data_IF_125871375264
#
_entry.id   IF_125871375264
#
_cell.length_a   1.000
_cell.length_b   1.000
_cell.length_c   1.000
_cell.angle_alpha   90.00
_cell.angle_beta   90.00
_cell.angle_gamma   90.00
#
_symmetry.space_group_name_H-M   'P 1'
#
loop_
_entity.id
_entity.type
_entity.pdbx_description
1 polymer ?
#
# COMPACT_ATOMS: atom_id res chain seq x y z
N UNK A 1 -9.82 -18.88 -3.01
CA UNK A 1 -8.33 -18.28 -4.19
C UNK A 1 -8.18 -17.27 -3.33
N UNK A 2 -6.06 -18.01 -3.30
CA UNK A 2 -5.48 -17.16 -2.41
C UNK A 2 -4.67 -15.66 -3.71
N UNK A 3 -4.05 -15.01 -2.46
CA UNK A 3 -3.01 -14.36 -3.63
C UNK A 3 -2.07 -13.99 -3.00
N UNK A 4 -0.83 -14.25 -3.44
CA UNK A 4 1.10 -13.60 -3.38
C UNK A 4 0.59 -12.25 -2.81
N UNK A 5 1.42 -11.60 -1.69
CA UNK A 5 1.70 -10.47 -1.28
C UNK A 5 3.26 -10.23 -1.22
N UNK A 6 4.11 -9.68 -1.86
CA UNK A 6 5.21 -9.33 -2.04
C UNK A 6 5.66 -7.91 -0.99
N UNK A 7 6.61 -8.00 -0.32
CA UNK A 7 6.54 -6.72 0.67
C UNK A 7 5.74 -6.39 1.81
N UNK A 8 4.55 -7.73 1.94
CA UNK A 8 3.46 -7.71 2.43
C UNK A 8 3.82 -7.28 4.23
N UNK A 9 4.75 -7.00 5.21
CA UNK A 9 4.77 -6.42 5.74
C UNK A 9 5.63 -4.40 5.84
N UNK A 10 5.51 -4.22 4.70
CA UNK A 10 6.09 -2.85 4.43
C UNK A 10 4.46 -2.26 4.68
N UNK A 11 4.65 -0.66 5.40
CA UNK A 11 3.21 -0.43 5.92
C UNK A 11 1.81 -0.40 4.67
N UNK A 12 2.50 -0.33 3.46
CA UNK A 12 1.23 -0.21 2.15
C UNK A 12 0.90 -1.32 1.85
N UNK A 13 2.07 -2.70 2.11
CA UNK A 13 1.76 -4.54 2.04
C UNK A 13 0.75 -4.63 2.94
N UNK A 14 0.73 -4.32 4.48
CA UNK A 14 0.14 -4.40 5.82
C UNK A 14 -1.47 -4.46 5.60
N UNK A 15 -1.65 -3.19 4.92
CA UNK A 15 -3.03 -2.35 4.70
C UNK A 15 -3.73 -3.53 3.68
N UNK A 16 -2.70 -3.78 2.47
CA UNK A 16 -3.53 -4.99 1.78
C UNK A 16 -3.57 -5.80 2.28
N UNK A 17 -2.77 -6.75 3.25
CA UNK A 17 -3.09 -8.10 3.58
C UNK A 17 -4.41 -7.84 4.53
N UNK A 18 -4.07 -6.70 5.58
CA UNK A 18 -5.93 -6.78 6.39
C UNK A 18 -6.55 -6.77 5.51
N UNK A 19 -7.14 -5.74 4.29
CA UNK A 19 -7.78 -5.88 3.69
C UNK A 19 -8.82 -6.96 2.90
N UNK A 20 -7.58 -8.02 2.68
CA UNK A 20 -8.08 -9.09 1.71
C UNK A 20 -8.58 -9.97 2.91
N UNK A 21 -7.50 -9.94 4.15
CA UNK A 21 -8.43 -11.24 5.61
C UNK A 21 -9.56 -10.62 5.29
N UNK A 22 -9.89 -9.57 5.92
CA UNK A 22 -11.11 -9.04 6.21
C UNK A 22 -12.25 -9.53 5.06
N UNK A 23 -11.89 -9.64 4.01
CA UNK A 23 -12.90 -10.27 2.29
C UNK A 23 -12.74 -11.58 2.86
N UNK A 24 -11.93 -12.53 3.55
CA UNK A 24 -12.24 -13.70 3.80
C UNK A 24 -11.38 -14.51 2.86
N UNK A 25 -10.22 -13.71 1.80
CA UNK A 25 -9.44 -14.22 1.06
C UNK A 25 -7.62 -14.91 1.68
N UNK A 26 -7.81 -15.77 1.22
CA UNK A 26 -6.21 -16.56 1.92
C UNK A 26 -5.04 -15.52 1.31
N UNK A 27 -4.42 -15.07 1.76
CA UNK A 27 -3.01 -14.51 1.45
C UNK A 27 -1.97 -15.10 2.28
N UNK A 28 -0.85 -15.15 0.98
CA UNK A 28 0.50 -15.60 1.25
C UNK A 28 1.65 -14.52 1.12
N UNK A 29 1.75 -14.08 2.57
CA UNK A 29 2.64 -13.00 2.81
C UNK A 29 3.97 -13.87 2.14
N UNK A 30 4.95 -12.65 1.65
CA UNK A 30 6.41 -13.18 1.08
C UNK A 30 7.03 -11.74 1.71
N UNK A 31 7.46 -11.96 2.91
CA UNK A 31 8.57 -10.87 2.41
C UNK A 31 9.73 -11.62 3.89
N UNK A 32 10.89 -11.15 4.00
CA UNK A 32 11.87 -11.23 5.33
C UNK A 32 11.44 -10.33 6.79
N UNK A 33 11.57 -10.81 7.72
CA UNK A 33 10.65 -10.37 9.19
C UNK A 33 12.51 -10.21 9.22
N UNK A 34 13.25 -8.49 9.11
CA UNK A 34 14.50 -8.15 9.24
C UNK A 34 14.36 -6.74 10.05
N UNK A 35 13.09 -6.79 10.42
CA UNK A 35 13.13 -5.42 11.48
C UNK A 35 12.06 -5.54 13.05
N UNK A 36 12.20 -5.26 13.61
CA UNK A 36 11.33 -4.85 14.90
C UNK A 36 9.54 -4.80 14.36
N UNK A 37 9.58 -3.98 13.65
CA UNK A 37 7.96 -3.41 13.28
C UNK A 37 7.46 -4.37 12.84
N UNK A 38 8.45 -5.18 11.41
CA UNK A 38 7.71 -6.32 10.41
C UNK A 38 7.35 -7.17 11.22
N UNK A 39 8.27 -7.56 12.64
CA UNK A 39 7.51 -8.51 13.34
C UNK A 39 6.47 -8.57 13.94
N UNK A 40 6.48 -7.21 14.86
CA UNK A 40 4.95 -6.99 15.55
C UNK A 40 3.89 -6.60 14.18
N UNK A 41 3.78 -6.32 13.08
CA UNK A 41 2.99 -6.31 11.88
C UNK A 41 2.88 -7.72 11.60
N UNK A 42 3.46 -8.84 11.65
CA UNK A 42 3.35 -10.26 11.55
C UNK A 42 2.80 -10.89 12.58
N UNK A 43 3.01 -10.52 13.99
CA UNK A 43 1.59 -11.07 15.55
C UNK A 43 0.98 -10.89 14.96
N UNK A 44 0.26 -9.34 14.48
CA UNK A 44 -0.96 -8.83 14.54
C UNK A 44 -1.93 -9.47 13.69
N UNK A 45 -1.44 -10.04 12.43
CA UNK A 45 -2.04 -11.38 11.12
C UNK A 45 -1.80 -12.56 11.14
N UNK A 46 -0.52 -12.93 11.75
CA UNK A 46 0.28 -14.29 11.93
C UNK A 46 -1.32 -15.40 12.40
N UNK A 47 -1.77 -15.05 13.07
CA UNK A 47 -2.97 -15.95 13.68
C UNK A 47 -4.16 -16.07 13.48
N UNK A 48 -4.18 -15.41 12.32
CA UNK A 48 -5.48 -15.47 10.84
C UNK A 48 -5.12 -16.87 10.11
N UNK A 49 -5.55 -17.66 10.34
CA UNK A 49 -6.19 -18.90 9.51
C UNK A 49 -5.80 -19.12 8.05
N UNK A 50 -6.57 -17.64 7.23
CA UNK A 50 -6.10 -17.42 5.93
C UNK A 50 -4.84 -16.42 5.98
N UNK A 51 -4.31 -16.22 6.62
CA UNK A 51 -3.00 -15.91 6.49
C UNK A 51 -1.64 -16.83 6.18
N UNK A 52 -0.94 -17.06 5.56
CA UNK A 52 0.46 -17.83 5.51
C UNK A 52 1.84 -16.99 5.42
N UNK A 53 2.41 -17.00 5.94
CA UNK A 53 3.75 -16.15 5.51
C UNK A 53 4.60 -17.56 5.12
N UNK A 54 5.10 -17.00 3.50
CA UNK A 54 5.80 -18.26 2.75
C UNK A 54 6.95 -17.68 2.93
N UNK A 55 8.47 -19.07 3.14
CA UNK A 55 9.54 -18.87 2.85
C UNK A 55 9.82 -18.14 1.31
N UNK A 56 11.14 -17.76 1.28
CA UNK A 56 11.65 -17.43 -0.58
C UNK A 56 11.94 -18.71 -1.25
N UNK A 57 12.12 -20.03 -0.57
CA UNK A 57 12.67 -21.20 -1.38
C UNK A 57 11.16 -21.81 -1.52
N UNK A 58 10.11 -21.42 -1.03
CA UNK A 58 8.51 -22.20 -1.49
C UNK A 58 7.48 -21.89 -1.92
N UNK A 59 7.99 -20.17 -2.73
CA UNK A 59 7.07 -19.31 -3.05
C UNK A 59 6.03 -20.08 -3.72
N UNK A 60 4.36 -20.09 -3.51
CA UNK A 60 3.13 -20.81 -4.29
C UNK A 60 3.13 -20.30 -5.84
N UNK A 61 2.35 -20.77 -6.73
CA UNK A 61 1.89 -20.50 -7.93
C UNK A 61 0.08 -19.98 -7.86
N UNK A 62 0.06 -18.54 -7.37
CA UNK A 62 -1.13 -17.82 -7.35
C UNK A 62 -2.01 -17.60 -8.61
N UNK A 63 -3.16 -17.03 -8.49
CA UNK A 63 -4.15 -16.54 -9.99
C UNK A 63 -3.27 -14.99 -9.96
N UNK A 64 -3.27 -13.96 -8.90
CA UNK A 64 -2.94 -13.08 -8.37
C UNK A 64 -1.17 -13.17 -7.67
N UNK A 65 -0.26 -11.80 -7.88
CA UNK A 65 0.90 -11.58 -6.98
C UNK A 65 0.45 -10.03 -7.37
N UNK A 66 0.29 -9.46 -5.60
CA UNK A 66 0.76 -8.13 -5.90
C UNK A 66 2.31 -7.69 -5.33
N UNK A 67 2.78 -6.82 -5.40
CA UNK A 67 4.04 -6.48 -5.39
C UNK A 67 4.22 -5.14 -5.07
N UNK A 68 4.34 -5.06 -3.93
CA UNK A 68 4.78 -3.47 -3.20
C UNK A 68 6.15 -3.12 -3.31
N UNK A 69 6.27 -2.20 -4.29
CA UNK A 69 7.29 -1.67 -5.05
C UNK A 69 8.25 -2.23 -5.93
N UNK A 70 9.36 -3.12 -5.13
CA UNK A 70 10.05 -4.45 -6.18
C UNK A 70 10.37 -5.09 -5.30
N UNK A 71 10.90 -6.60 -5.70
CA UNK A 71 11.45 -7.77 -5.12
C UNK A 71 12.38 -8.43 -6.34
N UNK A 72 13.54 -8.78 -5.55
CA UNK A 72 14.47 -9.78 -6.42
C UNK A 72 13.90 -10.89 -6.24
N UNK A 73 12.58 -11.63 -5.79
CA UNK A 73 12.22 -12.81 -5.37
C UNK A 73 11.90 -13.11 -6.84
N UNK A 74 11.61 -14.36 -7.41
CA UNK A 74 10.83 -14.88 -8.34
C UNK A 74 9.22 -14.98 -7.99
N UNK A 75 8.62 -14.84 -9.35
CA UNK A 75 6.85 -14.22 -8.93
C UNK A 75 6.54 -15.50 -9.97
N UNK A 76 5.45 -15.98 -8.85
CA UNK A 76 4.92 -16.91 -9.77
C UNK A 76 3.02 -16.75 -9.47
N UNK A 77 3.03 -16.05 -10.54
CA UNK A 77 1.65 -15.71 -10.79
C UNK A 77 1.49 -15.39 -12.25
N UNK A 78 -0.01 -16.22 -12.49
CA UNK A 78 -0.55 -15.34 -14.20
C UNK A 78 -1.18 -13.78 -14.40
N UNK A 79 -1.36 -13.20 -12.47
CA UNK A 79 -0.82 -11.71 -13.27
C UNK A 79 -0.28 -11.35 -12.19
N UNK A 80 0.06 -9.88 -12.33
CA UNK A 80 1.10 -9.92 -11.25
C UNK A 80 0.69 -8.09 -11.00
N UNK A 81 0.57 -7.38 -10.24
CA UNK A 81 0.04 -6.22 -9.91
C UNK A 81 1.21 -5.44 -9.26
N UNK A 82 1.65 -4.75 -9.54
CA UNK A 82 2.75 -3.50 -8.94
C UNK A 82 2.55 -2.16 -8.32
N UNK A 83 2.10 -2.11 -7.39
CA UNK A 83 2.08 -0.43 -6.37
C UNK A 83 3.38 -0.20 -6.46
N UNK A 84 3.52 1.05 -7.38
CA UNK A 84 4.35 2.56 -7.40
C UNK A 84 4.47 3.58 -7.10
N UNK A 85 5.37 3.40 -5.69
CA UNK A 85 5.27 4.75 -5.31
C UNK A 85 5.96 6.01 -6.00
N UNK A 86 6.54 7.32 -5.78
CA UNK A 86 7.36 7.77 -6.45
C UNK A 86 8.58 7.75 -6.69
N UNK A 87 9.23 7.30 -5.54
CA UNK A 87 10.21 7.20 -5.00
C UNK A 87 10.53 5.70 -5.51
N UNK A 88 9.76 4.80 -5.77
CA UNK A 88 10.23 3.95 -6.42
C UNK A 88 10.22 3.63 -8.32
N UNK A 89 11.74 3.32 -9.04
CA UNK A 89 12.21 3.39 -9.89
C UNK A 89 11.89 2.53 -10.74
N UNK A 90 12.19 1.10 -9.77
CA UNK A 90 12.22 -0.10 -10.75
C UNK A 90 10.49 -0.70 -11.07
N UNK A 91 9.98 -0.52 -12.16
CA UNK A 91 9.17 -1.11 -13.01
C UNK A 91 9.41 -2.74 -13.68
N UNK A 92 8.61 -3.37 -12.94
CA UNK A 92 8.43 -5.12 -13.06
C UNK A 92 7.94 -5.42 -14.78
N UNK A 93 8.62 -6.18 -15.24
CA UNK A 93 8.17 -6.55 -16.67
C UNK A 93 7.17 -7.64 -16.69
N UNK A 94 6.42 -7.31 -17.39
CA UNK A 94 4.55 -8.40 -17.37
C UNK A 94 3.76 -8.14 -16.27
N UNK A 95 4.16 -6.70 -15.17
CA UNK A 95 2.71 -6.33 -14.30
C UNK A 95 2.15 -4.80 -14.87
N UNK A 96 0.83 -4.81 -14.45
CA UNK A 96 0.01 -4.00 -13.66
C UNK A 96 0.42 -2.94 -12.82
N UNK A 97 1.31 -2.21 -13.16
CA UNK A 97 1.60 -1.02 -12.61
C UNK A 97 0.17 0.10 -12.23
N UNK A 98 0.34 0.10 -11.08
CA UNK A 98 -0.53 1.18 -10.70
C UNK A 98 0.77 2.49 -9.41
N UNK A 99 0.35 3.40 -10.49
CA UNK A 99 0.97 4.60 -9.91
C UNK A 99 -0.03 4.73 -8.15
N UNK A 100 0.84 5.20 -7.14
CA UNK A 100 -0.03 5.70 -5.91
C UNK A 100 0.56 6.94 -6.02
N UNK A 101 -0.28 7.95 -5.38
CA UNK A 101 0.10 9.49 -5.43
C UNK A 101 0.75 9.45 -3.77
N UNK A 102 0.72 10.43 -3.25
CA UNK A 102 1.20 10.51 -1.45
C UNK A 102 0.43 9.93 -0.93
N UNK A 103 0.54 8.35 -0.29
CA UNK A 103 -0.10 7.73 0.43
C UNK A 103 0.11 8.22 1.63
N UNK A 104 -0.93 8.06 2.86
CA UNK A 104 -0.82 8.22 4.49
C UNK A 104 -1.42 7.39 5.05
N UNK A 105 -1.50 7.14 6.69
CA UNK A 105 -2.12 5.98 6.99
C UNK A 105 -1.34 4.99 7.98
N UNK A 106 -1.95 4.01 8.93
CA UNK A 106 -1.10 3.57 9.94
C UNK A 106 -0.21 3.15 9.75
N UNK A 107 0.47 3.14 10.50
CA UNK A 107 2.41 2.16 10.24
C UNK A 107 3.28 2.99 9.34
N UNK A 108 2.92 4.30 8.70
CA UNK A 108 3.94 5.14 7.46
C UNK A 108 4.77 5.36 8.44
N UNK A 109 6.18 5.57 8.18
CA UNK A 109 6.64 6.85 8.97
C UNK A 109 6.25 8.14 8.77
N UNK A 110 6.37 8.37 10.23
CA UNK A 110 6.05 10.06 10.25
C UNK A 110 6.43 10.56 11.45
N UNK A 111 6.03 11.73 12.19
CA UNK A 111 6.09 11.87 12.80
C UNK A 111 4.74 13.12 13.21
N UNK A 112 4.65 13.68 14.46
CA UNK A 112 3.35 14.63 14.78
C UNK A 112 2.90 15.94 13.74
N UNK A 113 3.80 16.13 12.97
CA UNK A 113 3.61 16.84 12.12
C UNK A 113 3.36 16.61 10.70
N UNK A 114 4.46 15.84 10.03
CA UNK A 114 4.82 15.55 9.44
C UNK A 114 4.68 13.75 8.33
N UNK A 115 4.56 13.51 7.25
CA UNK A 115 4.90 12.50 6.95
C UNK A 115 6.30 12.14 5.99
N UNK A 116 7.39 10.95 5.96
CA UNK A 116 8.10 10.90 5.21
C UNK A 116 7.99 10.15 3.96
N UNK A 117 8.23 10.80 2.97
CA UNK A 117 8.28 10.48 1.46
C UNK A 117 9.24 10.34 1.08
N UNK A 118 9.90 9.24 0.56
CA UNK A 118 11.04 8.82 0.31
C UNK A 118 12.23 9.78 1.22
N UNK A 119 13.43 10.65 0.61
CA UNK A 119 14.09 11.34 1.67
C UNK A 119 13.51 12.82 1.76
N UNK A 120 12.00 12.99 1.65
CA UNK A 120 11.96 14.39 1.96
C UNK A 120 10.66 14.49 3.16
N UNK A 121 10.44 15.13 3.97
CA UNK A 121 9.24 15.41 4.72
C UNK A 121 7.78 15.92 4.43
N UNK A 122 6.68 15.81 4.57
CA UNK A 122 5.30 16.54 3.82
C UNK A 122 4.47 16.58 5.20
N UNK A 123 4.66 18.34 5.37
CA UNK A 123 3.56 18.49 6.44
C UNK A 123 2.40 18.15 5.80
N UNK A 124 1.50 17.87 6.94
CA UNK A 124 0.03 17.51 7.24
C UNK A 124 -0.65 18.77 6.29
N UNK A 125 -0.37 19.55 7.23
CA UNK A 125 -0.67 21.40 6.55
C UNK A 125 -0.34 21.72 5.24
N UNK A 126 0.90 21.11 4.52
CA UNK A 126 1.17 21.14 3.53
C UNK A 126 0.35 21.74 2.10
N UNK A 127 0.28 22.49 1.23
CA UNK A 127 -0.57 22.37 0.30
C UNK A 127 -0.47 20.96 -0.41
N UNK A 128 0.83 20.39 -1.18
CA UNK A 128 0.81 19.28 -1.57
C UNK A 128 0.23 18.08 -0.79
N UNK A 129 0.29 18.32 0.44
CA UNK A 129 -0.35 17.28 1.31
C UNK A 129 -2.35 16.91 0.95
N UNK A 130 -2.32 18.46 0.81
CA UNK A 130 -3.85 18.74 0.97
C UNK A 130 -4.50 18.41 -0.10
N UNK A 131 -3.54 19.00 -1.17
CA UNK A 131 -4.07 18.09 -2.84
C UNK A 131 -3.98 16.81 -3.04
N UNK A 132 -3.20 16.30 -2.64
CA UNK A 132 -2.46 14.67 -3.45
C UNK A 132 -2.38 13.24 -2.33
N UNK A 133 -2.88 14.25 -1.04
CA UNK A 133 -2.40 12.84 0.05
C UNK A 133 -3.62 11.74 -0.35
N UNK A 134 -3.68 10.52 -0.43
CA UNK A 134 -5.01 9.79 0.34
C UNK A 134 -4.96 8.51 0.85
N UNK A 135 -5.81 8.35 2.01
CA UNK A 135 -5.77 7.85 2.99
C UNK A 135 -5.66 6.26 2.49
N UNK A 136 -4.78 5.60 2.86
CA UNK A 136 -4.27 3.97 2.60
C UNK A 136 -5.47 3.25 2.20
N UNK A 137 -6.77 3.80 3.11
CA UNK A 137 -7.79 2.33 3.03
C UNK A 137 -8.48 2.42 2.42
N UNK A 138 -8.52 4.16 1.81
CA UNK A 138 -9.50 4.16 0.73
C UNK A 138 -8.55 3.91 -0.94
N UNK A 139 -7.09 3.89 -0.76
CA UNK A 139 -6.83 3.63 -1.93
C UNK A 139 -6.54 2.32 -1.87
N UNK A 140 -6.44 1.37 -1.00
CA UNK A 140 -6.54 -0.20 -1.36
C UNK A 140 -7.83 -0.45 -1.46
N UNK A 141 -9.12 0.13 -1.20
CA UNK A 141 -10.85 -0.25 -1.71
C UNK A 141 -10.78 0.30 -2.73
N UNK A 142 -9.96 1.18 -3.17
CA UNK A 142 -10.66 1.47 -4.70
C UNK A 142 -9.58 0.94 -6.03
N UNK A 143 -8.37 0.25 -5.24
CA UNK A 143 -7.54 -0.77 -5.97
C UNK A 143 -7.64 -1.67 -6.07
N UNK A 144 -8.78 -2.37 -4.82
CA UNK A 144 -8.30 -3.90 -4.71
C UNK A 144 -9.10 -4.86 -6.06
N UNK A 145 -10.46 -4.29 -6.60
CA UNK A 145 -11.03 -4.82 -7.56
C UNK A 145 -10.73 -4.78 -8.80
N UNK A 146 -9.43 -4.03 -9.45
CA UNK A 146 -8.39 -4.24 -9.86
C UNK A 146 -8.21 -5.78 -10.27
N UNK A 147 -7.69 -6.36 -9.51
CA UNK A 147 -6.97 -8.03 -9.11
C UNK A 147 -7.78 -8.49 -9.43
N UNK A 148 -9.45 -8.58 -10.20
CA UNK A 148 -10.05 -9.64 -10.93
C UNK A 148 -10.36 -9.13 -12.43
N UNK A 149 -10.13 -7.71 -12.80
CA UNK A 149 -10.56 -7.40 -13.86
C UNK A 149 -9.21 -8.16 -15.22
N UNK A 150 -10.01 -8.79 -16.03
CA UNK A 150 -9.35 -9.48 -17.29
C UNK A 150 -8.38 -8.02 -18.10
N UNK A 151 -8.99 -7.37 -18.20
CA UNK A 151 -9.01 -5.56 -19.47
C UNK A 151 -8.41 -4.60 -18.72
N UNK A 152 -6.92 -4.20 -18.92
CA UNK A 152 -6.06 -3.39 -18.04
C UNK A 152 -5.17 -2.80 -19.03
N UNK A 153 -5.02 -1.68 -18.57
CA UNK A 153 -4.13 -0.70 -19.65
C UNK A 153 -2.34 -1.39 -18.51
N UNK A 154 -1.94 -1.77 -19.16
CA UNK A 154 -0.12 -2.22 -18.60
C UNK A 154 0.23 -0.80 -17.76
N UNK A 155 -0.64 0.10 -17.30
CA UNK A 155 0.17 1.02 -16.54
C UNK A 155 -1.29 2.02 -15.75
N UNK A 156 -1.56 2.15 -14.40
CA UNK A 156 -2.64 3.26 -14.41
C UNK A 156 -2.07 4.25 -12.99
N UNK A 157 -2.77 4.97 -13.03
CA UNK A 157 -2.24 6.53 -12.24
C UNK A 157 -3.34 6.68 -11.42
N UNK A 158 -3.21 6.90 -10.27
CA UNK A 158 -4.45 7.42 -9.22
C UNK A 158 -4.12 8.59 -8.30
N UNK A 159 -5.23 9.23 -8.63
CA UNK A 159 -5.21 10.84 -8.46
C UNK A 159 -6.10 10.54 -6.90
N UNK A 160 -6.19 11.70 -6.27
CA UNK A 160 -7.59 12.66 -5.73
C UNK A 160 -7.99 13.18 -6.53
N UNK A 161 -9.37 13.36 -5.81
CA UNK A 161 -9.89 13.87 -6.73
C UNK A 161 -10.31 15.61 -6.67
N UNK A 162 -9.32 15.64 -5.64
CA UNK A 162 -8.95 17.44 -5.84
C UNK A 162 -7.87 17.92 -6.31
N UNK A 163 -7.35 17.26 -6.87
CA UNK A 163 -6.33 17.22 -8.51
C UNK A 163 -7.35 17.71 -9.73
N UNK A 164 -8.30 16.65 -9.51
CA UNK A 164 -9.04 16.88 -10.55
C UNK A 164 -9.83 18.23 -10.92
N UNK A 165 -10.30 18.67 -9.66
CA UNK A 165 -11.38 20.00 -9.58
C UNK A 165 -10.55 20.92 -10.21
N UNK A 166 -9.32 21.02 -9.90
CA UNK A 166 -8.04 22.13 -10.48
C UNK A 166 -7.38 21.80 -11.97
N UNK A 167 -7.92 21.05 -12.22
CA UNK A 167 -7.37 20.51 -13.94
C UNK A 167 -8.54 19.97 -14.73
N UNK A 168 -9.15 20.99 -16.13
CA UNK A 168 -10.19 19.86 -16.63
C UNK A 168 -9.75 18.62 -17.16
N UNK A 169 -8.93 18.29 -17.61
CA UNK A 169 -8.58 16.67 -18.50
C UNK A 169 -8.27 15.52 -17.12
N UNK A 170 -9.46 14.64 -18.24
CA UNK A 170 -9.58 13.54 -17.87
C UNK A 170 -8.68 12.30 -18.27
N UNK A 171 -7.28 12.52 -17.63
CA UNK A 171 -6.22 11.46 -18.49
C UNK A 171 -6.86 10.29 -18.54
N UNK A 172 -6.15 9.48 -19.84
CA UNK A 172 -6.95 7.70 -19.74
C UNK A 172 -6.06 7.16 -18.79
N UNK A 173 -6.43 6.03 -18.61
CA UNK A 173 -5.58 4.88 -16.99
C UNK A 173 -5.87 5.83 -16.55
N UNK A 174 -6.22 6.01 -15.72
CA UNK A 174 -6.31 7.11 -14.51
C UNK A 174 -7.74 6.56 -13.25
N UNK A 175 -7.44 6.88 -12.24
CA UNK A 175 -8.26 6.15 -10.96
C UNK A 175 -8.46 7.60 -10.16
N UNK A 176 -9.81 8.23 -9.89
CA UNK A 176 -9.74 9.16 -9.20
C UNK A 176 -10.82 8.56 -7.71
N UNK A 177 -9.88 9.23 -7.11
CA UNK A 177 -10.24 8.41 -5.32
C UNK A 177 -10.57 9.72 -4.78
N UNK A 178 -12.08 10.06 -4.60
CA UNK A 178 -13.25 10.87 -3.78
C UNK A 178 -13.05 10.13 -2.42
N UNK A 179 -12.66 11.24 -1.60
CA UNK A 179 -12.50 11.59 -0.07
C UNK A 179 -13.89 11.05 0.39
N UNK A 180 -14.53 10.14 1.28
CA UNK A 180 -15.44 9.84 1.82
C UNK A 180 -15.69 10.98 2.86
N UNK A 181 -14.32 11.21 3.63
CA UNK A 181 -14.20 11.71 5.05
C UNK A 181 -13.34 12.76 4.72
N UNK A 182 -13.50 13.89 5.44
CA UNK A 182 -12.61 14.79 5.38
C UNK A 182 -10.76 14.07 5.33
N UNK A 183 -10.08 14.58 4.38
CA UNK A 183 -8.95 14.57 5.12
C UNK A 183 -8.29 14.75 6.88
N UNK A 184 -8.58 15.91 7.14
CA UNK A 184 -8.34 15.92 8.62
C UNK A 184 -9.01 14.97 9.35
N UNK A 185 -9.52 14.69 9.21
CA UNK A 185 -10.31 13.14 10.21
C UNK A 185 -9.37 12.06 9.89
N UNK A 186 -9.19 12.09 8.59
CA UNK A 186 -8.02 10.65 8.53
C UNK A 186 -6.50 10.86 9.17
N UNK A 187 -6.28 11.99 9.33
CA UNK A 187 -5.19 12.14 9.80
C UNK A 187 -5.33 12.57 11.41
N UNK A 188 -6.30 13.04 11.72
CA UNK A 188 -6.74 12.28 13.05
C UNK A 188 -6.51 11.22 13.97
N UNK A 189 -7.18 10.55 13.19
CA UNK A 189 -7.23 8.94 13.24
C UNK A 189 -5.47 8.41 13.29
N UNK A 190 -4.85 8.51 12.36
CA UNK A 190 -3.63 8.69 12.08
C UNK A 190 -3.04 8.74 12.85
N UNK A 191 -2.80 9.95 13.51
CA UNK A 191 -1.75 10.71 14.73
C UNK A 191 -2.35 9.93 15.84
N UNK A 192 -3.69 9.58 16.34
CA UNK A 192 -4.36 9.02 17.40
C UNK A 192 -3.92 7.35 17.19
N UNK A 193 -3.48 6.71 16.29
CA UNK A 193 -2.58 5.35 16.15
C UNK A 193 -1.32 5.82 16.57
N UNK A 194 -0.52 6.74 15.86
CA UNK A 194 0.87 6.89 16.18
C UNK A 194 1.20 7.18 17.22
N UNK A 195 0.06 7.96 18.51
CA UNK A 195 0.48 8.53 19.23
C UNK A 195 0.03 6.83 20.64
N UNK A 196 -0.55 6.23 20.32
CA UNK A 196 -1.25 5.04 20.89
C UNK A 196 0.34 3.86 20.61
N UNK A 197 0.75 3.83 19.44
CA UNK A 197 2.23 3.00 19.15
C UNK A 197 3.43 3.73 19.17
N UNK A 198 3.39 4.74 19.24
CA UNK A 198 4.50 5.22 18.82
C UNK A 198 6.06 4.66 19.13
N UNK A 199 6.25 3.75 20.34
CA UNK A 199 7.40 3.04 20.33
C UNK A 199 7.81 2.14 19.13
N UNK A 200 6.61 1.69 18.77
CA UNK A 200 7.04 0.40 17.38
C UNK A 200 7.09 1.33 16.49
N UNK A 201 6.63 2.70 16.13
CA UNK A 201 6.81 3.49 14.96
C UNK A 201 8.41 3.75 14.99
N UNK A 202 8.78 4.09 16.19
CA UNK A 202 10.16 4.66 16.05
C UNK A 202 11.92 3.64 16.15
N UNK A 203 11.26 2.23 15.91
CA UNK A 203 12.49 1.22 15.97
C UNK A 203 13.25 0.72 14.52
N UNK A 204 12.64 1.45 13.40
CA UNK A 204 13.11 1.77 12.54
C UNK A 204 14.15 3.26 11.83
N UNK A 205 14.45 3.79 12.84
CA UNK A 205 15.36 5.12 13.40
C UNK A 205 17.21 4.69 13.45
N UNK A 206 17.33 3.45 13.02
CA UNK A 206 18.97 2.96 13.69
C UNK A 206 19.58 2.73 12.45
#
# INVERSE_FOLDING_TARGET
MSISIYNCFSWIGYHYVHYFLEKGIEVNGIDKIDSEKKENLHMLVGRNSSFRLIPPNSIPKDLVALVIGGTELPIYADRIIQIRTREMKKKLSNAIVINAPILFGEWMEMTEEDIKVGNRNVRFHSREFQSDAIYIKDFVKATAPLFHSSNKPSELSVFSKKVFLNEAVKLENSIYIRDNIPIEENVRKVLAHYRRYKDLYEYDRN
#
